data_IF_867208745034
#
_entry.id   IF_867208745034
#
_cell.length_a   1.000
_cell.length_b   1.000
_cell.length_c   1.000
_cell.angle_alpha   90.00
_cell.angle_beta   90.00
_cell.angle_gamma   90.00
#
_symmetry.space_group_name_H-M   'P 1'
#
loop_
_entity.id
_entity.type
_entity.pdbx_description
1 polymer ?
#
# COMPACT_ATOMS: atom_id res chain seq x y z
N UNK A 1 -27.10 -28.58 -8.27
CA UNK A 1 -26.52 -27.14 -8.82
C UNK A 1 -25.30 -26.14 -8.38
N UNK A 2 -23.74 -26.74 -8.36
CA UNK A 2 -23.24 -26.06 -7.22
C UNK A 2 -22.31 -24.51 -7.88
N UNK A 3 -23.29 -23.52 -6.47
CA UNK A 3 -22.68 -22.37 -6.92
C UNK A 3 -20.79 -22.48 -6.31
N UNK A 4 -20.44 -23.06 -7.27
CA UNK A 4 -18.55 -22.05 -7.03
C UNK A 4 -18.55 -21.02 -7.04
N UNK A 5 -18.55 -20.23 -5.47
CA UNK A 5 -18.08 -18.65 -5.96
C UNK A 5 -16.59 -18.93 -6.19
N UNK A 6 -16.47 -18.39 -7.40
CA UNK A 6 -15.14 -18.03 -7.46
C UNK A 6 -14.24 -16.93 -6.43
N UNK A 7 -13.79 -17.06 -5.51
CA UNK A 7 -13.09 -16.13 -4.72
C UNK A 7 -11.38 -15.99 -5.52
N UNK A 8 -12.06 -14.74 -5.84
CA UNK A 8 -10.79 -14.50 -7.07
C UNK A 8 -9.65 -14.37 -5.66
N UNK A 9 -8.66 -15.05 -6.21
CA UNK A 9 -7.43 -14.30 -4.88
C UNK A 9 -6.50 -13.21 -5.18
N UNK A 10 -6.79 -12.68 -5.47
CA UNK A 10 -6.33 -11.24 -5.74
C UNK A 10 -7.01 -10.08 -5.10
N UNK A 11 -8.07 -10.72 -3.97
CA UNK A 11 -8.92 -9.27 -3.63
C UNK A 11 -7.86 -9.15 -1.71
N UNK A 12 -6.81 -8.08 -2.36
CA UNK A 12 -6.53 -7.65 -1.12
C UNK A 12 -6.97 -6.79 -0.04
N UNK A 13 -8.40 -6.56 0.02
CA UNK A 13 -8.85 -6.31 0.97
C UNK A 13 -9.83 -8.17 1.33
N UNK A 14 -9.56 -7.78 3.04
CA UNK A 14 -10.50 -8.80 3.53
C UNK A 14 -11.60 -7.89 4.88
N UNK A 15 -12.51 -8.03 4.93
CA UNK A 15 -13.64 -7.22 5.95
C UNK A 15 -13.87 -8.37 6.78
N UNK A 16 -12.64 -8.21 7.98
CA UNK A 16 -12.64 -8.58 9.36
C UNK A 16 -14.05 -8.54 10.12
N UNK A 17 -15.46 -8.86 10.03
CA UNK A 17 -16.10 -9.28 11.27
C UNK A 17 -15.59 -9.46 12.48
N UNK A 18 -15.73 -8.37 13.30
CA UNK A 18 -15.09 -8.77 14.66
C UNK A 18 -15.94 -10.04 15.16
N UNK A 19 -15.50 -10.22 16.61
CA UNK A 19 -15.66 -11.82 17.02
C UNK A 19 -17.21 -12.02 17.81
N UNK A 20 -17.81 -10.78 17.58
CA UNK A 20 -19.34 -10.52 18.04
C UNK A 20 -20.27 -9.56 17.35
N UNK A 21 -19.56 -9.41 15.75
CA UNK A 21 -20.48 -8.45 14.90
C UNK A 21 -20.55 -7.22 15.71
N UNK A 22 -19.46 -6.67 16.38
CA UNK A 22 -19.88 -5.16 16.91
C UNK A 22 -19.04 -4.09 16.27
N UNK A 23 -17.58 -4.47 15.56
CA UNK A 23 -16.90 -3.38 14.82
C UNK A 23 -16.51 -3.88 13.68
N UNK A 24 -16.32 -3.38 12.27
CA UNK A 24 -16.63 -3.48 11.20
C UNK A 24 -14.92 -3.06 11.04
N UNK A 25 -14.21 -3.72 10.91
CA UNK A 25 -12.52 -2.87 10.27
C UNK A 25 -12.47 -3.82 9.38
N UNK A 26 -11.93 -2.71 8.24
CA UNK A 26 -11.21 -3.36 6.82
C UNK A 26 -9.77 -3.68 6.78
N UNK A 27 -9.11 -4.79 6.11
CA UNK A 27 -7.78 -5.40 6.03
C UNK A 27 -7.70 -4.67 4.88
N UNK A 28 -6.57 -4.23 4.62
CA UNK A 28 -6.24 -3.99 3.37
C UNK A 28 -4.27 -4.20 3.38
N UNK A 29 -4.08 -5.40 2.74
CA UNK A 29 -2.83 -6.15 2.33
C UNK A 29 -1.54 -5.18 1.20
N UNK A 30 -0.46 -4.95 2.33
CA UNK A 30 0.24 -4.41 1.34
C UNK A 30 1.49 -5.13 1.04
N UNK A 31 1.66 -5.96 -0.07
CA UNK A 31 2.39 -7.59 -0.10
C UNK A 31 3.69 -7.32 -1.37
N UNK A 32 4.30 -7.57 -1.33
CA UNK A 32 5.39 -7.70 -2.60
C UNK A 32 6.20 -6.34 -3.31
N UNK A 33 5.94 -6.17 -4.57
CA UNK A 33 6.62 -4.42 -4.69
C UNK A 33 5.77 -3.83 -5.06
N UNK A 34 5.69 -2.65 -4.94
CA UNK A 34 4.53 -1.52 -5.10
C UNK A 34 4.88 -1.08 -6.36
N UNK A 35 3.34 -1.72 -7.46
CA UNK A 35 3.20 -1.94 -8.78
C UNK A 35 2.96 -0.26 -9.17
N UNK A 36 3.46 0.56 -10.27
CA UNK A 36 3.25 1.86 -10.40
C UNK A 36 2.41 1.47 -11.50
N UNK A 37 2.49 2.65 -13.07
CA UNK A 37 2.34 2.51 -14.36
C UNK A 37 2.59 1.36 -15.14
N UNK A 38 4.14 0.67 -15.05
CA UNK A 38 4.20 -0.15 -15.81
C UNK A 38 4.09 -1.75 -15.00
N UNK A 39 3.50 -2.81 -15.96
CA UNK A 39 3.35 -3.82 -15.30
C UNK A 39 4.90 -5.11 -14.79
N UNK A 40 4.39 -5.12 -13.58
CA UNK A 40 5.84 -6.00 -13.62
C UNK A 40 5.74 -7.13 -14.28
N UNK A 41 6.62 -7.99 -14.31
CA UNK A 41 7.08 -9.59 -14.46
C UNK A 41 5.69 -10.76 -14.13
N UNK A 42 4.70 -11.31 -14.22
CA UNK A 42 3.62 -12.42 -13.82
C UNK A 42 4.36 -13.16 -12.91
N UNK A 43 5.87 -13.46 -12.83
CA UNK A 43 6.04 -14.19 -11.40
C UNK A 43 6.38 -13.22 -10.25
N UNK A 44 6.62 -11.85 -9.99
CA UNK A 44 6.60 -10.78 -8.95
C UNK A 44 4.87 -10.92 -8.31
N UNK A 45 5.18 -11.20 -7.11
CA UNK A 45 4.23 -10.51 -5.97
C UNK A 45 4.37 -9.41 -5.70
N UNK A 46 3.11 -8.28 -6.63
CA UNK A 46 2.53 -6.88 -6.46
C UNK A 46 1.84 -6.60 -5.98
N UNK A 47 1.85 -5.43 -4.86
CA UNK A 47 0.37 -4.33 -4.93
C UNK A 47 0.32 -3.72 -6.12
N UNK A 48 -0.65 -3.55 -6.31
CA UNK A 48 -1.46 -2.46 -7.59
C UNK A 48 -1.56 -1.78 -7.54
N UNK A 49 -1.09 -0.13 -7.66
CA UNK A 49 -1.86 0.95 -7.02
C UNK A 49 -3.13 1.30 -7.44
N UNK A 50 -3.32 1.27 -8.64
CA UNK A 50 -4.73 1.71 -9.35
C UNK A 50 -5.70 0.36 -8.84
N UNK A 51 -5.43 -0.69 -8.47
CA UNK A 51 -6.68 -1.42 -7.86
C UNK A 51 -7.16 -0.91 -6.01
N UNK A 52 -5.62 -0.50 -5.43
CA UNK A 52 -6.02 -0.06 -4.12
C UNK A 52 -6.52 1.51 -3.98
N UNK A 53 -6.26 2.37 -4.84
CA UNK A 53 -6.45 4.11 -4.64
C UNK A 53 -8.32 3.90 -4.86
N UNK A 54 -8.78 2.82 -5.71
CA UNK A 54 -10.14 3.03 -5.54
C UNK A 54 -10.93 2.09 -4.54
N UNK A 55 -10.30 1.07 -3.68
CA UNK A 55 -11.07 0.38 -3.14
C UNK A 55 -10.90 1.49 -1.67
N UNK A 56 -9.73 2.32 -1.57
CA UNK A 56 -9.51 3.49 -0.62
C UNK A 56 -10.88 4.37 -0.48
N UNK A 57 -10.88 4.78 -1.56
CA UNK A 57 -11.70 5.63 -1.83
C UNK A 57 -13.29 4.79 -1.64
N UNK A 58 -13.63 3.76 -1.98
CA UNK A 58 -14.91 3.24 -1.68
C UNK A 58 -14.55 2.77 -0.05
N UNK A 59 -13.98 2.75 0.15
CA UNK A 59 -13.71 2.66 2.03
C UNK A 59 -14.11 3.91 2.65
N UNK A 60 -13.75 5.20 2.37
CA UNK A 60 -14.36 6.35 2.54
C UNK A 60 -15.56 6.78 2.89
N UNK A 61 -16.25 5.98 1.53
CA UNK A 61 -17.50 6.35 1.46
C UNK A 61 -18.43 5.16 2.03
N UNK A 62 -18.02 4.44 2.78
CA UNK A 62 -18.97 3.45 3.51
C UNK A 62 -19.17 3.70 4.96
N UNK A 63 -19.88 4.38 5.51
CA UNK A 63 -20.44 4.59 7.01
C UNK A 63 -20.06 3.13 7.70
N UNK A 64 -20.50 1.98 7.68
CA UNK A 64 -20.57 0.99 8.24
C UNK A 64 -19.02 -0.14 8.63
N UNK A 65 -17.75 1.17 7.44
CA UNK A 65 -16.74 0.68 7.83
C UNK A 65 -16.44 1.39 9.08
N UNK A 66 -15.60 1.21 10.38
CA UNK A 66 -15.26 1.58 11.21
C UNK A 66 -13.83 1.92 11.99
N UNK A 67 -13.05 1.06 10.82
CA UNK A 67 -11.65 1.35 11.08
C UNK A 67 -11.08 0.61 9.59
N UNK A 68 -9.52 1.12 9.41
CA UNK A 68 -8.62 0.18 8.60
C UNK A 68 -7.62 -0.11 8.96
N UNK A 69 -7.05 -1.64 8.98
CA UNK A 69 -5.51 -2.22 9.38
C UNK A 69 -5.11 -2.65 7.66
N UNK A 70 -3.98 -1.96 7.76
CA UNK A 70 -3.18 -2.09 7.02
C UNK A 70 -1.65 -2.82 7.11
N UNK A 71 -1.79 -4.07 6.09
CA UNK A 71 -0.41 -4.98 6.94
C UNK A 71 0.70 -4.80 5.28
N UNK A 72 2.07 -4.74 5.92
CA UNK A 72 3.20 -4.82 5.28
C UNK A 72 4.19 -5.41 5.47
N UNK A 73 4.48 -5.92 4.32
CA UNK A 73 5.16 -6.32 4.47
C UNK A 73 6.05 -6.42 2.33
N UNK A 74 6.32 -5.31 2.22
CA UNK A 74 6.77 -4.80 0.90
C UNK A 74 8.13 -4.59 0.55
N UNK A 75 8.99 -4.93 -0.15
CA UNK A 75 10.41 -4.27 -0.88
C UNK A 75 10.52 -2.31 -1.11
N UNK A 76 9.39 -2.38 -1.16
CA UNK A 76 9.23 -1.15 -1.98
C UNK A 76 8.87 -1.16 -3.31
N UNK A 77 9.07 -0.39 -4.25
CA UNK A 77 8.89 0.03 -5.58
C UNK A 77 8.42 1.42 -6.66
N UNK A 78 7.58 2.02 -6.78
CA UNK A 78 7.37 2.34 -7.52
C UNK A 78 6.54 3.77 -6.48
N UNK A 79 7.72 5.03 -6.71
CA UNK A 79 7.70 6.04 -5.88
C UNK A 79 6.18 6.83 -5.68
N UNK A 80 6.66 7.08 -7.22
CA UNK A 80 4.48 8.12 -6.93
C UNK A 80 3.30 7.35 -7.32
N UNK A 81 3.68 5.91 -7.14
CA UNK A 81 2.00 5.16 -6.95
C UNK A 81 2.17 4.92 -5.04
N UNK A 82 3.58 4.51 -4.78
CA UNK A 82 3.55 4.61 -3.42
C UNK A 82 3.12 5.44 -2.79
N UNK A 83 3.65 6.87 -2.88
CA UNK A 83 2.89 8.24 -1.93
C UNK A 83 1.62 8.21 -2.77
N UNK A 84 1.04 8.09 -3.49
CA UNK A 84 -0.74 8.08 -4.30
C UNK A 84 -1.06 7.37 -2.84
N UNK A 85 -0.95 6.27 -3.09
CA UNK A 85 -1.65 5.10 -1.54
C UNK A 85 -1.65 5.67 -0.30
N UNK A 86 0.02 6.28 0.19
CA UNK A 86 0.12 6.67 1.35
C UNK A 86 -0.44 7.89 1.75
N UNK A 87 -0.79 9.19 0.66
CA UNK A 87 -1.99 10.37 1.22
C UNK A 87 -3.01 10.21 1.03
N UNK A 88 -3.21 9.39 0.02
CA UNK A 88 -5.18 8.17 0.15
C UNK A 88 -5.41 7.43 1.61
N UNK A 89 -4.41 7.38 2.02
CA UNK A 89 -4.62 6.11 3.61
C UNK A 89 -4.16 7.69 4.27
N UNK A 90 -3.57 8.57 4.59
CA UNK A 90 -3.70 9.42 5.37
C UNK A 90 -4.95 10.75 5.26
N UNK A 91 -5.84 10.32 4.13
CA UNK A 91 -6.73 11.03 3.92
C UNK A 91 -8.15 11.46 4.50
N UNK A 92 -7.82 9.40 5.09
CA UNK A 92 -9.11 8.95 5.22
C UNK A 92 -9.77 9.51 6.59
N UNK A 93 -10.87 9.07 6.59
CA UNK A 93 -11.82 9.80 7.88
C UNK A 93 -11.98 9.21 9.13
N UNK A 94 -11.89 7.44 9.00
CA UNK A 94 -11.88 6.52 9.73
C UNK A 94 -10.43 6.66 10.40
N UNK A 95 -10.32 5.71 11.86
CA UNK A 95 -9.71 5.30 12.11
C UNK A 95 -8.77 4.37 11.53
N UNK A 96 -7.11 4.29 11.69
CA UNK A 96 -6.38 3.80 10.72
C UNK A 96 -4.98 3.48 11.51
N UNK A 97 -4.79 1.94 11.38
CA UNK A 97 -3.73 1.31 11.69
C UNK A 97 -2.83 0.92 10.82
N UNK A 98 -1.41 0.91 10.81
CA UNK A 98 -0.45 0.08 9.92
C UNK A 98 0.39 -0.79 10.89
N UNK A 99 0.52 -2.44 10.78
CA UNK A 99 1.30 -3.10 10.62
C UNK A 99 2.34 -3.69 10.32
N UNK A 100 3.50 -3.49 10.25
CA UNK A 100 5.07 -3.92 9.45
C UNK A 100 4.88 -5.81 10.21
N UNK A 101 4.72 -6.45 9.31
CA UNK A 101 5.09 -7.76 9.64
C UNK A 101 6.36 -8.76 9.12
N UNK A 102 7.13 -7.92 8.24
CA UNK A 102 8.35 -8.71 7.87
C UNK A 102 9.46 -7.19 7.37
N UNK A 103 9.28 -6.65 6.11
CA UNK A 103 9.85 -5.66 5.49
C UNK A 103 8.60 -4.91 5.02
N UNK A 104 9.22 -3.40 5.56
CA UNK A 104 8.25 -2.58 4.78
C UNK A 104 10.32 -1.54 4.46
N UNK A 105 10.21 -1.72 3.28
CA UNK A 105 11.77 -0.90 2.74
C UNK A 105 11.24 0.25 1.48
N UNK A 106 11.75 0.91 1.28
CA UNK A 106 11.76 2.19 0.61
C UNK A 106 10.75 2.87 0.58
N UNK A 107 9.89 3.31 -0.39
CA UNK A 107 8.41 3.46 -0.42
C UNK A 107 7.47 2.95 0.44
N UNK A 108 7.91 1.54 1.37
CA UNK A 108 7.14 0.72 2.19
C UNK A 108 7.16 1.55 3.12
N UNK A 109 8.05 2.49 3.49
CA UNK A 109 8.42 3.29 4.83
C UNK A 109 6.86 4.05 4.72
N UNK A 110 7.45 5.46 3.85
CA UNK A 110 5.92 5.93 3.69
C UNK A 110 4.80 5.77 3.97
N UNK A 111 4.26 4.39 3.57
CA UNK A 111 2.97 3.75 4.04
C UNK A 111 2.73 3.30 5.13
N UNK A 112 3.88 2.81 5.68
CA UNK A 112 3.51 2.74 7.23
C UNK A 112 3.44 3.43 8.08
N UNK A 113 3.71 4.81 7.88
CA UNK A 113 3.74 5.89 8.70
C UNK A 113 2.65 6.97 8.03
N UNK A 114 1.75 6.60 7.38
CA UNK A 114 0.91 7.26 6.77
C UNK A 114 -0.91 7.11 7.91
N UNK A 115 -0.59 5.93 8.11
CA UNK A 115 -1.53 5.76 9.38
C UNK A 115 -1.77 6.50 10.57
N UNK A 116 -2.54 6.58 11.41
CA UNK A 116 -2.92 7.45 12.74
C UNK A 116 -2.04 6.74 13.52
N UNK A 117 -1.42 5.27 13.78
CA UNK A 117 -1.03 4.47 14.44
C UNK A 117 -0.53 3.38 13.68
N UNK A 118 1.15 3.49 13.67
CA UNK A 118 1.85 2.46 13.43
C UNK A 118 2.48 1.38 13.93
N UNK A 119 2.47 0.20 14.27
CA UNK A 119 3.79 -1.01 14.64
C UNK A 119 4.10 -1.44 13.79
N UNK A 120 5.40 -2.17 14.20
CA UNK A 120 6.08 -3.36 13.31
C UNK A 120 6.03 -3.97 15.01
N UNK A 121 5.86 -5.52 13.86
CA UNK A 121 6.46 -6.54 14.76
C UNK A 121 8.15 -6.65 15.16
N UNK A 122 8.82 -7.12 16.23
CA UNK A 122 9.84 -7.73 16.57
C UNK A 122 10.92 -8.08 16.12
N UNK A 123 10.72 -8.76 14.72
CA UNK A 123 11.49 -9.24 13.61
C UNK A 123 11.13 -8.74 12.63
N UNK A 124 10.81 -7.60 12.47
CA UNK A 124 10.04 -6.31 11.30
C UNK A 124 11.42 -5.62 11.40
N UNK A 125 11.45 -5.43 9.71
CA UNK A 125 12.55 -4.45 9.17
C UNK A 125 11.43 -3.34 8.41
N UNK A 126 12.54 -1.99 8.67
CA UNK A 126 12.48 -1.02 7.90
C UNK A 126 13.78 -0.17 7.13
N UNK A 127 14.10 0.31 5.95
CA UNK A 127 14.98 0.81 5.48
C UNK A 127 14.17 1.93 4.60
N UNK A 128 15.40 3.07 4.72
CA UNK A 128 14.78 4.22 4.24
C UNK A 128 16.56 4.58 3.48
N UNK A 129 16.40 4.77 2.33
CA UNK A 129 17.36 5.29 1.45
C UNK A 129 16.92 6.54 0.71
N UNK A 130 17.92 7.09 -0.39
CA UNK A 130 17.38 8.09 -1.25
C UNK A 130 16.96 7.66 -2.63
N UNK A 131 15.87 8.36 -3.79
CA UNK A 131 15.00 7.61 -4.39
C UNK A 131 16.07 7.33 -5.52
N UNK A 132 16.08 6.25 -6.00
CA UNK A 132 17.37 5.77 -7.31
C UNK A 132 16.22 5.71 -8.33
N UNK A 133 16.82 6.31 -9.60
CA UNK A 133 16.24 6.13 -11.42
C UNK A 133 16.88 4.71 -11.79
N UNK A 134 16.08 4.20 -12.50
CA UNK A 134 16.72 3.02 -13.48
C UNK A 134 15.83 3.26 -14.93
N UNK A 135 16.71 3.24 -15.86
CA UNK A 135 16.54 3.79 -16.96
C UNK A 135 17.58 4.40 -18.06
N UNK A 136 17.35 5.03 -18.82
CA UNK A 136 18.38 5.70 -20.13
C UNK A 136 17.94 6.71 -19.94
N UNK A 137 18.70 8.26 -19.41
CA UNK A 137 18.04 9.45 -19.24
C UNK A 137 18.66 9.74 -20.53
N UNK A 138 18.00 10.57 -21.06
CA UNK A 138 18.17 11.73 -22.11
C UNK A 138 17.96 13.02 -21.54
N UNK A 139 19.10 14.02 -21.54
CA UNK A 139 18.60 14.88 -21.23
C UNK A 139 19.53 15.62 -20.02
N UNK A 140 20.84 15.52 -19.43
CA UNK A 140 21.59 15.75 -18.41
C UNK A 140 20.37 17.13 -17.70
N UNK A 141 20.75 18.76 -18.15
CA UNK A 141 19.61 19.69 -17.16
C UNK A 141 18.67 19.24 -16.35
N UNK A 142 17.54 18.63 -17.15
CA UNK A 142 16.00 18.64 -16.68
C UNK A 142 15.70 17.03 -15.86
N UNK A 143 17.02 16.15 -16.18
CA UNK A 143 16.98 15.55 -15.13
C UNK A 143 17.67 16.05 -13.79
N UNK A 144 18.66 16.46 -13.50
CA UNK A 144 19.00 16.81 -12.15
C UNK A 144 18.17 17.89 -11.75
N UNK A 145 17.12 18.63 -12.32
CA UNK A 145 16.37 19.44 -11.50
C UNK A 145 14.85 18.45 -10.90
N UNK A 146 14.79 17.44 -11.96
CA UNK A 146 13.66 16.38 -11.18
C UNK A 146 14.48 15.70 -10.21
N UNK A 147 15.41 15.19 -9.77
CA UNK A 147 16.33 14.79 -8.91
C UNK A 147 16.18 15.53 -7.18
N UNK A 148 16.36 17.08 -8.08
CA UNK A 148 16.10 17.76 -6.90
C UNK A 148 14.73 18.45 -6.51
N UNK A 149 13.64 18.24 -7.68
CA UNK A 149 12.33 18.30 -6.60
C UNK A 149 12.28 17.09 -5.54
N UNK A 150 12.16 15.75 -5.99
CA UNK A 150 11.86 14.39 -5.37
C UNK A 150 12.75 13.72 -4.02
N UNK A 151 14.34 14.79 -4.09
CA UNK A 151 14.59 15.02 -3.08
C UNK A 151 13.98 15.73 -1.82
#
# INVERSE_FOLDING_TARGET
MNNEENVNQNDARAILDGSNGKHKICLLSIIGEVEGHENLSGNTKTTKYDQILPKLAQLEDDDSVEGLLVLLNTSGGDVDAGLAIAEMIASLSMPTVSLVLGGSHSIGVPLAVSTDHSFIVPTGTMMVHPVRMSGTVIGASQTYEYFAMIQ
#
